data_IF_108962199717
#
_entry.id   IF_108962199717
#
_cell.length_a   1.000
_cell.length_b   1.000
_cell.length_c   1.000
_cell.angle_alpha   90.00
_cell.angle_beta   90.00
_cell.angle_gamma   90.00
#
_symmetry.space_group_name_H-M   'P 1'
#
loop_
_entity.id
_entity.type
_entity.pdbx_description
1 polymer ?
#
# COMPACT_ATOMS: atom_id res chain seq x y z
N UNK A 1 21.68 6.08 9.17
CA UNK A 1 20.18 6.41 9.22
C UNK A 1 19.60 5.83 7.85
N UNK A 2 18.49 5.31 7.53
CA UNK A 2 18.03 5.06 6.70
C UNK A 2 16.34 6.09 6.62
N UNK A 3 16.54 6.76 4.95
CA UNK A 3 15.54 7.60 5.14
C UNK A 3 16.17 8.79 4.93
N UNK A 4 15.43 9.87 5.00
CA UNK A 4 15.72 11.36 5.16
C UNK A 4 16.65 12.09 3.91
N UNK A 5 16.69 11.13 2.79
CA UNK A 5 17.69 11.55 1.74
C UNK A 5 16.80 12.92 0.69
N UNK A 6 18.04 14.12 0.94
CA UNK A 6 18.05 15.22 0.34
C UNK A 6 18.17 15.92 -1.28
N UNK A 7 18.45 14.64 -1.99
CA UNK A 7 19.16 14.82 -3.04
C UNK A 7 20.59 15.16 -3.06
N UNK A 8 21.82 15.21 -2.04
CA UNK A 8 22.56 15.32 -2.38
C UNK A 8 23.89 14.56 -2.42
N UNK A 9 23.18 13.17 -1.80
CA UNK A 9 23.93 11.86 -2.09
C UNK A 9 24.04 11.11 -3.10
N UNK A 10 25.25 10.98 -3.59
CA UNK A 10 25.59 10.34 -4.94
C UNK A 10 25.31 8.89 -4.95
N UNK A 11 24.56 7.99 -5.63
CA UNK A 11 23.85 7.07 -5.46
C UNK A 11 22.88 6.77 -4.73
N UNK A 12 22.46 7.63 -4.33
CA UNK A 12 21.18 7.83 -3.05
C UNK A 12 20.09 7.09 -4.18
N UNK A 13 19.71 7.07 -5.19
CA UNK A 13 18.51 6.45 -6.16
C UNK A 13 18.44 5.35 -6.04
N UNK A 14 20.20 4.40 -6.22
CA UNK A 14 19.99 3.21 -5.66
C UNK A 14 20.40 2.38 -4.62
N UNK A 15 20.71 3.39 -3.66
CA UNK A 15 21.05 3.14 -2.31
C UNK A 15 19.61 3.37 -1.15
N UNK A 16 18.64 4.36 -1.65
CA UNK A 16 17.58 4.31 -1.45
C UNK A 16 16.42 2.83 -1.64
N UNK A 17 16.84 2.68 -2.97
CA UNK A 17 16.10 1.66 -3.70
C UNK A 17 16.42 0.05 -2.76
N UNK A 18 18.03 0.02 -2.48
CA UNK A 18 18.78 -1.24 -1.35
C UNK A 18 18.15 -0.66 0.15
N UNK A 19 17.94 0.51 0.19
CA UNK A 19 17.46 0.58 1.84
C UNK A 19 16.36 0.15 2.18
N UNK A 20 15.20 0.01 1.12
CA UNK A 20 13.81 -0.72 1.07
C UNK A 20 13.72 -1.64 1.06
N UNK A 21 14.72 -2.43 0.31
CA UNK A 21 14.81 -3.44 0.11
C UNK A 21 15.69 -4.42 1.56
N UNK A 22 16.35 -3.80 2.23
CA UNK A 22 17.30 -4.58 3.69
C UNK A 22 16.29 -3.97 4.55
N UNK A 23 15.23 -3.39 4.65
CA UNK A 23 14.15 -2.89 5.55
C UNK A 23 13.20 -4.05 5.77
N UNK A 24 13.26 -4.93 4.89
CA UNK A 24 12.78 -6.10 4.86
C UNK A 24 11.43 -6.40 4.69
N UNK A 25 10.57 -5.77 3.87
CA UNK A 25 9.59 -5.43 3.49
C UNK A 25 8.49 -4.41 4.39
N UNK A 26 7.73 -4.00 3.49
CA UNK A 26 6.38 -3.42 4.17
C UNK A 26 5.52 -4.20 5.20
N UNK A 27 6.39 -4.43 6.05
CA UNK A 27 5.19 -5.11 7.30
C UNK A 27 4.33 -3.82 8.11
N UNK A 28 3.34 -3.67 8.12
CA UNK A 28 2.44 -2.48 8.48
C UNK A 28 2.58 -2.30 10.10
N UNK A 29 3.11 -3.53 10.45
CA UNK A 29 3.69 -3.94 11.81
C UNK A 29 5.08 -2.71 12.53
N UNK A 30 6.35 -3.00 11.30
CA UNK A 30 7.36 -2.22 11.30
C UNK A 30 7.38 -1.00 11.05
N UNK A 31 6.05 -0.02 10.63
CA UNK A 31 5.79 1.02 10.57
C UNK A 31 6.23 2.16 11.68
N UNK A 32 5.47 1.48 12.66
CA UNK A 32 5.78 2.15 13.70
C UNK A 32 7.34 2.62 14.36
N UNK A 33 8.22 2.18 14.04
CA UNK A 33 9.49 2.09 14.17
C UNK A 33 10.08 3.54 13.41
N UNK A 34 9.32 3.82 12.07
CA UNK A 34 9.96 4.40 11.28
C UNK A 34 9.82 6.29 11.38
N UNK A 35 10.00 6.94 11.37
CA UNK A 35 9.88 8.68 10.85
C UNK A 35 9.18 8.54 9.70
N UNK A 36 8.01 9.37 9.74
CA UNK A 36 6.85 9.33 8.39
C UNK A 36 7.61 10.26 7.97
N UNK A 37 7.82 11.68 7.89
CA UNK A 37 8.19 12.51 7.78
C UNK A 37 9.80 11.76 6.75
N UNK A 38 11.22 10.74 7.38
CA UNK A 38 12.22 10.25 6.62
C UNK A 38 11.79 9.46 5.42
N UNK A 39 10.68 8.25 5.72
CA UNK A 39 10.20 7.72 4.93
C UNK A 39 9.38 8.41 3.26
N UNK A 40 8.90 9.35 3.50
CA UNK A 40 8.19 10.12 2.61
C UNK A 40 8.96 10.51 1.88
N UNK A 41 10.12 11.75 2.40
CA UNK A 41 11.21 12.48 1.60
C UNK A 41 11.86 10.95 0.76
N UNK A 42 12.55 10.23 1.52
CA UNK A 42 12.97 9.11 0.82
C UNK A 42 12.50 8.51 -0.57
N UNK A 43 11.13 8.10 0.05
CA UNK A 43 10.27 7.52 -1.11
C UNK A 43 10.41 8.32 -2.79
N UNK A 44 9.82 9.75 -2.45
CA UNK A 44 10.02 11.16 -3.01
C UNK A 44 11.10 11.09 -3.85
N UNK A 45 12.00 10.86 -3.73
CA UNK A 45 13.71 11.57 -4.09
C UNK A 45 13.92 10.02 -4.81
N UNK A 46 13.68 9.44 -4.31
CA UNK A 46 14.14 7.74 -4.99
C UNK A 46 13.31 8.11 -6.16
N UNK A 47 12.20 7.99 -6.63
CA UNK A 47 10.71 8.09 -7.36
C UNK A 47 11.33 8.91 -8.28
N UNK A 48 11.63 10.22 -8.06
CA UNK A 48 12.19 11.57 -8.77
C UNK A 48 13.34 10.96 -9.21
N UNK A 49 14.41 10.46 -8.50
CA UNK A 49 15.81 10.28 -9.75
C UNK A 49 15.85 9.06 -10.58
N UNK A 50 14.49 8.50 -10.41
CA UNK A 50 14.66 6.80 -11.22
C UNK A 50 13.30 7.51 -12.36
N UNK A 51 13.62 8.35 -12.59
CA UNK A 51 12.13 9.60 -13.66
C UNK A 51 11.05 8.95 -13.57
N UNK A 52 10.65 8.85 -11.99
CA UNK A 52 9.34 8.07 -11.87
C UNK A 52 9.13 6.65 -12.12
N UNK A 53 10.15 5.97 -12.11
CA UNK A 53 9.76 4.34 -12.05
C UNK A 53 10.97 3.79 -13.39
N UNK A 54 11.33 4.53 -14.81
CA UNK A 54 11.99 3.99 -15.54
C UNK A 54 13.44 3.32 -15.21
N UNK A 55 13.87 4.16 -14.43
CA UNK A 55 15.06 3.76 -13.93
C UNK A 55 15.04 2.59 -12.62
N UNK A 56 13.65 2.30 -12.45
CA UNK A 56 13.85 0.88 -11.57
C UNK A 56 13.21 -0.20 -12.07
N UNK A 57 13.33 -1.28 -11.49
CA UNK A 57 12.79 -2.56 -11.52
C UNK A 57 10.99 -2.71 -11.25
N UNK A 58 10.33 -3.54 -11.83
CA UNK A 58 9.16 -2.84 -11.62
C UNK A 58 8.31 -3.29 -9.82
N UNK A 59 9.07 -4.29 -9.72
CA UNK A 59 8.45 -4.90 -8.07
C UNK A 59 9.36 -3.88 -7.26
N UNK A 60 9.86 -3.14 -7.24
CA UNK A 60 10.80 -2.13 -6.55
C UNK A 60 9.28 -1.08 -6.15
N UNK A 61 8.79 -0.15 -6.96
CA UNK A 61 8.15 0.76 -8.07
C UNK A 61 6.96 -0.20 -6.77
N UNK A 62 6.26 -1.11 -6.96
CA UNK A 62 5.31 -2.16 -6.58
C UNK A 62 5.69 -1.64 -4.78
N UNK A 63 6.63 -1.70 -4.32
CA UNK A 63 6.80 -1.77 -2.81
C UNK A 63 7.04 -0.47 -2.31
N UNK A 64 7.38 0.43 -3.03
CA UNK A 64 6.77 2.11 -2.95
C UNK A 64 5.33 2.33 -2.89
N UNK A 65 4.78 1.95 -4.03
CA UNK A 65 3.29 1.77 -4.15
C UNK A 65 2.69 0.98 -3.04
N UNK A 66 2.81 0.22 -2.57
CA UNK A 66 2.46 -0.30 -0.75
C UNK A 66 3.14 0.27 0.30
N UNK A 67 4.37 1.03 0.72
CA UNK A 67 4.26 1.72 1.65
C UNK A 67 4.00 3.29 1.37
N UNK A 68 3.50 3.75 0.35
CA UNK A 68 2.49 5.00 0.06
C UNK A 68 1.31 4.75 1.18
N UNK A 69 0.84 3.39 0.60
CA UNK A 69 -0.93 2.86 0.82
C UNK A 69 -0.90 2.28 2.55
N UNK A 70 0.82 2.33 3.15
CA UNK A 70 0.06 2.17 4.54
C UNK A 70 0.55 3.65 5.06
N UNK A 71 1.13 4.64 4.56
CA UNK A 71 1.10 5.49 5.48
C UNK A 71 -0.46 6.58 4.66
N UNK A 72 -0.93 6.08 4.27
CA UNK A 72 -1.88 7.21 3.72
C UNK A 72 -2.35 7.90 2.66
N UNK A 73 -1.05 7.69 1.76
CA UNK A 73 -0.67 8.67 0.28
C UNK A 73 -1.17 7.94 -1.03
N UNK A 74 -2.24 8.28 -0.58
CA UNK A 74 -3.53 7.51 -1.60
C UNK A 74 -2.93 7.74 -3.75
N UNK A 75 -2.80 9.06 -3.77
CA UNK A 75 -2.38 9.21 -4.99
C UNK A 75 -1.33 8.65 -5.49
N UNK A 76 -0.21 9.02 -4.61
CA UNK A 76 0.91 8.46 -5.08
C UNK A 76 1.29 6.68 -4.96
N UNK A 77 0.51 6.47 -4.17
CA UNK A 77 0.58 4.77 -3.89
C UNK A 77 -0.28 4.25 -5.28
N UNK A 78 -1.25 4.95 -6.18
CA UNK A 78 -2.27 4.96 -7.00
C UNK A 78 -0.99 5.05 -8.22
N UNK A 79 -0.06 6.22 -8.34
CA UNK A 79 0.57 6.20 -9.24
C UNK A 79 1.78 5.03 -9.77
N UNK A 80 2.33 4.93 -8.43
CA UNK A 80 3.10 3.62 -8.74
C UNK A 80 2.73 2.51 -8.65
N UNK A 81 1.77 2.35 -8.29
CA UNK A 81 1.17 0.88 -9.16
C UNK A 81 0.61 1.05 -9.96
N UNK A 82 -0.09 1.91 -10.87
CA UNK A 82 -0.67 2.23 -12.20
C UNK A 82 0.94 1.93 -13.02
N UNK A 83 1.79 2.75 -12.66
CA UNK A 83 3.12 2.47 -13.23
C UNK A 83 3.63 1.17 -13.57
N UNK A 84 3.49 0.49 -12.65
CA UNK A 84 3.70 -1.23 -12.68
C UNK A 84 3.18 -1.82 -13.84
N UNK A 85 1.65 -1.45 -14.46
CA UNK A 85 0.49 -1.76 -14.75
C UNK A 85 0.97 -1.57 -16.10
N UNK A 86 1.90 -0.27 -16.80
CA UNK A 86 2.48 0.30 -18.28
C UNK A 86 3.52 -0.80 -18.44
N UNK A 87 4.43 -1.61 -17.33
CA UNK A 87 5.31 -2.42 -17.80
C UNK A 87 5.11 -3.97 -18.19
N UNK A 88 3.46 -4.35 -18.16
CA UNK A 88 3.10 -5.80 -18.59
C UNK A 88 4.02 -6.26 -19.63
N UNK A 89 4.44 -7.24 -19.40
CA UNK A 89 4.77 -8.18 -20.57
C UNK A 89 3.70 -8.02 -22.02
N UNK A 90 4.05 -7.40 -22.89
CA UNK A 90 3.05 -8.00 -24.47
C UNK A 90 3.12 -9.45 -24.63
N UNK A 91 3.91 -10.20 -24.60
CA UNK A 91 4.29 -11.46 -24.70
C UNK A 91 2.94 -12.50 -23.75
N UNK A 92 2.88 -12.17 -22.33
CA UNK A 92 2.20 -12.50 -21.21
C UNK A 92 3.27 -13.50 -20.74
N UNK A 93 4.74 -13.25 -21.38
CA UNK A 93 5.49 -14.41 -20.33
C UNK A 93 5.68 -14.03 -18.53
N UNK A 94 5.82 -12.89 -18.45
CA UNK A 94 5.49 -12.63 -16.82
C UNK A 94 4.48 -11.34 -16.38
N UNK A 95 4.08 -11.25 -15.66
CA UNK A 95 3.29 -9.65 -15.30
C UNK A 95 3.66 -8.53 -15.40
N UNK A 96 5.18 -8.56 -15.12
CA UNK A 96 5.62 -6.76 -15.59
C UNK A 96 7.24 -7.44 -15.87
N UNK A 97 7.80 -6.17 -16.91
CA UNK A 97 9.39 -6.32 -17.21
C UNK A 97 10.28 -5.14 -16.92
N UNK A 98 11.01 -4.75 -16.46
CA UNK A 98 11.74 -3.94 -16.94
C UNK A 98 11.74 -3.55 -18.29
N UNK A 99 11.47 -2.07 -18.47
CA UNK A 99 11.70 -1.59 -19.90
C UNK A 99 13.41 -1.94 -20.02
N UNK A 100 13.56 -2.48 -21.24
CA UNK A 100 14.75 -2.91 -21.50
C UNK A 100 16.50 -4.24 -20.80
N UNK A 101 15.67 -4.61 -19.49
CA UNK A 101 16.08 -5.99 -18.83
C UNK A 101 15.90 -7.44 -19.47
N UNK A 102 16.56 -7.75 -19.85
CA UNK A 102 16.36 -9.53 -20.36
C UNK A 102 16.16 -10.36 -18.77
N UNK A 103 15.64 -10.32 -17.89
CA UNK A 103 15.49 -10.54 -16.76
C UNK A 103 14.31 -10.65 -16.34
N UNK A 104 13.43 -11.78 -16.40
CA UNK A 104 12.23 -12.27 -15.62
C UNK A 104 12.45 -12.40 -14.13
N UNK A 105 11.77 -11.13 -12.80
CA UNK A 105 11.83 -11.35 -11.51
C UNK A 105 9.89 -12.05 -11.39
N UNK A 106 10.41 -13.37 -10.56
CA UNK A 106 9.20 -13.56 -9.91
C UNK A 106 8.71 -13.00 -8.32
N UNK A 107 9.85 -12.77 -7.64
CA UNK A 107 9.99 -11.77 -6.41
C UNK A 107 9.49 -10.38 -6.19
N UNK A 108 8.47 -10.32 -5.69
CA UNK A 108 7.55 -8.98 -5.20
C UNK A 108 6.43 -8.62 -5.77
N UNK A 109 5.81 -9.65 -6.81
CA UNK A 109 3.97 -9.99 -7.48
C UNK A 109 3.20 -9.89 -6.17
N UNK A 110 3.57 -10.15 -5.03
CA UNK A 110 2.84 -10.45 -3.67
C UNK A 110 2.49 -9.04 -3.58
N UNK A 111 2.92 -8.06 -3.28
CA UNK A 111 2.65 -6.15 -3.54
C UNK A 111 1.88 -5.99 -4.06
N UNK A 112 1.71 -6.37 -5.49
CA UNK A 112 0.78 -6.01 -6.49
C UNK A 112 -1.11 -6.37 -5.94
N UNK A 113 -0.87 -7.36 -5.68
CA UNK A 113 -2.40 -7.65 -4.67
C UNK A 113 -2.49 -6.67 -3.68
N UNK A 114 -1.89 -6.89 -2.81
CA UNK A 114 -1.76 -5.82 -1.53
C UNK A 114 -2.15 -4.98 -1.67
N UNK A 115 -1.30 -4.01 -2.58
CA UNK A 115 -2.21 -2.47 -2.82
C UNK A 115 -3.08 -2.13 -2.65
N UNK A 116 -4.11 -2.72 -3.41
CA UNK A 116 -5.22 -2.72 -3.86
C UNK A 116 -6.03 -2.74 -2.36
N UNK A 117 -5.53 -4.15 -1.78
CA UNK A 117 -6.42 -4.44 -0.35
C UNK A 117 -5.96 -3.20 0.65
N UNK A 118 -4.36 -2.98 0.86
CA UNK A 118 -3.64 -1.54 1.14
C UNK A 118 -4.54 -0.74 1.36
N UNK A 119 -5.27 -0.12 0.42
CA UNK A 119 -5.45 0.90 0.23
C UNK A 119 -7.23 1.33 0.78
N UNK A 120 -7.71 -0.21 0.66
CA UNK A 120 -9.14 -0.07 1.50
C UNK A 120 -9.39 -0.65 2.49
N UNK A 121 -8.07 -1.46 3.31
CA UNK A 121 -8.64 -2.05 4.44
C UNK A 121 -7.16 -2.36 4.72
N UNK A 122 -6.30 -2.10 5.82
CA UNK A 122 -5.33 -2.33 6.98
C UNK A 122 -5.18 -2.97 7.93
N UNK A 123 -4.70 -3.69 8.62
CA UNK A 123 -4.87 -4.48 9.78
C UNK A 123 -3.65 -4.94 10.35
N UNK A 124 -3.03 -4.30 11.57
CA UNK A 124 -1.78 -4.58 12.66
C UNK A 124 -2.06 -4.61 14.23
N UNK A 125 -1.46 -5.45 14.81
CA UNK A 125 -1.93 -5.40 15.98
C UNK A 125 -3.53 -5.69 16.03
N UNK A 126 -4.40 -4.91 17.08
CA UNK A 126 -5.43 -4.56 17.16
C UNK A 126 -6.01 -4.08 16.41
N UNK A 127 -5.58 -2.74 15.45
CA UNK A 127 -6.42 -1.80 14.68
C UNK A 127 -6.64 -2.03 13.23
N UNK A 128 -7.82 -1.59 13.49
CA UNK A 128 -8.43 -2.31 11.73
C UNK A 128 -8.47 -0.53 11.29
N UNK A 129 -7.85 -0.33 10.26
CA UNK A 129 -8.47 1.14 9.49
C UNK A 129 -9.13 0.77 7.69
N UNK A 130 -10.38 1.53 7.87
CA UNK A 130 -10.31 1.39 6.40
C UNK A 130 -10.79 2.68 5.54
N UNK A 131 -10.72 2.40 4.85
CA UNK A 131 -9.87 3.01 3.41
C UNK A 131 -9.27 4.42 3.52
N UNK A 132 -8.06 3.53 4.11
CA UNK A 132 -6.95 4.65 4.91
C UNK A 132 -6.26 5.32 3.70
N UNK A 133 -6.21 4.82 2.22
CA UNK A 133 -5.28 5.54 1.42
C UNK A 133 -6.13 5.23 -0.08
N UNK A 134 -7.38 5.32 -0.03
CA UNK A 134 -8.01 5.48 -1.85
C UNK A 134 -7.93 6.58 -2.65
N UNK A 135 -7.22 6.42 -3.58
CA UNK A 135 -6.83 7.48 -4.67
C UNK A 135 -8.58 7.97 -4.88
N UNK A 136 -8.71 9.44 -5.36
CA UNK A 136 -9.52 10.16 -6.00
C UNK A 136 -10.16 9.16 -6.95
N UNK A 137 -9.22 8.56 -7.83
CA UNK A 137 -9.79 7.56 -8.90
C UNK A 137 -10.80 6.48 -8.53
N UNK A 138 -10.78 6.11 -7.26
CA UNK A 138 -11.64 5.59 -7.29
C UNK A 138 -12.62 5.68 -6.06
N UNK A 139 -13.21 6.83 -6.05
CA UNK A 139 -13.92 8.21 -5.45
C UNK A 139 -15.14 6.72 -5.16
N UNK A 140 -15.84 5.69 -5.85
CA UNK A 140 -16.67 4.62 -5.71
C UNK A 140 -16.34 3.32 -5.83
N UNK A 141 -15.88 3.01 -4.53
CA UNK A 141 -15.23 1.69 -4.84
C UNK A 141 -16.18 0.96 -3.49
N UNK A 142 -16.19 -0.62 -3.52
CA UNK A 142 -16.59 -1.61 -2.69
C UNK A 142 -15.71 -2.84 -2.46
N UNK A 143 -15.29 -3.39 -1.44
CA UNK A 143 -14.95 -4.40 -1.29
C UNK A 143 -15.71 -5.21 -0.21
N UNK A 144 -15.46 -6.58 -0.13
CA UNK A 144 -16.39 -7.81 0.42
C UNK A 144 -15.18 -8.77 1.05
N UNK A 145 -15.36 -9.48 2.14
CA UNK A 145 -14.63 -10.24 2.92
C UNK A 145 -13.87 -10.03 2.89
N UNK A 146 -12.88 -9.15 3.12
CA UNK A 146 -11.53 -8.96 3.52
C UNK A 146 -11.06 -9.14 4.84
N UNK A 147 -10.22 -9.72 4.68
CA UNK A 147 -10.01 -10.75 6.40
C UNK A 147 -8.73 -9.34 6.82
N UNK A 148 -9.03 -9.05 8.44
CA UNK A 148 -8.65 -8.62 8.92
C UNK A 148 -7.25 -9.46 10.42
N UNK A 149 -7.55 -8.29 11.30
CA UNK A 149 -6.47 -9.45 12.58
C UNK A 149 -7.62 -10.19 13.30
N UNK A 150 -7.25 -11.41 13.83
CA UNK A 150 -8.28 -12.38 15.10
C UNK A 150 -9.11 -12.78 14.04
N UNK A 151 -9.05 -13.01 12.32
CA UNK A 151 -10.33 -13.81 11.53
C UNK A 151 -11.15 -12.71 11.79
N UNK A 152 -11.34 -11.32 11.86
CA UNK A 152 -12.91 -10.18 11.67
C UNK A 152 -12.41 -10.77 10.03
N UNK A 153 -13.54 -10.24 9.34
CA UNK A 153 -14.16 -10.14 8.21
C UNK A 153 -14.74 -8.63 7.93
N UNK A 154 -13.66 -7.84 6.96
CA UNK A 154 -14.26 -6.21 6.63
C UNK A 154 -14.86 -6.20 5.49
N UNK A 155 -16.05 -5.88 5.03
CA UNK A 155 -16.78 -4.87 4.14
C UNK A 155 -16.56 -3.67 3.86
N UNK A 156 -17.06 -3.03 2.70
CA UNK A 156 -17.36 -1.61 2.68
C UNK A 156 -17.54 -0.63 1.12
N UNK A 157 -18.65 -0.02 1.34
CA UNK A 157 -18.93 0.65 0.53
C UNK A 157 -18.37 2.21 0.70
N UNK A 158 -17.55 3.18 -0.36
CA UNK A 158 -16.87 4.20 -0.43
C UNK A 158 -18.39 5.07 -1.81
N UNK A 159 -18.91 6.09 -1.42
CA UNK A 159 -19.38 6.64 -2.94
C UNK A 159 -18.74 7.77 -2.80
N UNK A 160 -18.80 8.93 -4.28
CA UNK A 160 -17.90 10.55 -4.03
C UNK A 160 -16.61 10.38 -2.94
N UNK A 161 -15.88 9.48 -2.53
CA UNK A 161 -15.01 9.87 -1.92
C UNK A 161 -14.68 9.45 -0.13
N UNK A 162 -16.53 8.71 0.00
CA UNK A 162 -17.01 8.91 1.61
C UNK A 162 -17.34 7.88 1.94
N UNK A 163 -17.43 7.15 2.65
CA UNK A 163 -17.60 5.93 3.33
C UNK A 163 -18.78 5.74 3.47
N UNK A 164 -19.67 5.02 3.15
CA UNK A 164 -21.13 5.27 2.65
C UNK A 164 -21.24 4.08 4.28
N UNK A 165 -21.08 2.61 4.35
CA UNK A 165 -21.40 2.01 4.70
C UNK A 165 -20.27 1.11 4.92
N UNK A 166 -19.58 0.91 6.14
CA UNK A 166 -18.88 -0.35 6.36
C UNK A 166 -18.97 -1.54 7.51
N UNK A 167 -18.92 -2.63 7.49
CA UNK A 167 -19.50 -3.92 8.65
C UNK A 167 -18.32 -4.56 8.45
N UNK A 168 -18.22 -5.24 10.20
CA UNK A 168 -17.52 -6.15 10.15
C UNK A 168 -18.25 -7.43 10.64
N UNK A 169 -17.60 -8.60 10.43
CA UNK A 169 -17.89 -9.89 11.02
C UNK A 169 -17.37 -10.52 11.08
N UNK A 170 -17.64 -11.88 11.89
CA UNK A 170 -16.52 -12.60 12.59
C UNK A 170 -17.38 -13.80 12.83
N UNK A 171 -17.40 -15.24 12.37
CA UNK A 171 -18.19 -16.43 12.53
C UNK A 171 -19.78 -16.33 12.24
N UNK A 172 -19.54 -15.56 11.15
CA UNK A 172 -20.74 -15.63 10.30
C UNK A 172 -22.09 -14.28 11.26
N UNK A 173 -21.07 -14.13 12.54
CA UNK A 173 -22.00 -12.80 12.99
C UNK A 173 -21.64 -11.56 12.69
N UNK A 174 -22.25 -10.67 12.18
CA UNK A 174 -22.55 -8.94 12.41
C UNK A 174 -21.62 -8.37 13.73
N UNK A 175 -20.68 -7.66 13.77
CA UNK A 175 -19.89 -7.62 15.08
C UNK A 175 -20.40 -5.83 15.05
N UNK A 176 -20.03 -5.41 14.13
CA UNK A 176 -20.25 -3.75 13.90
C UNK A 176 -20.83 -2.97 12.54
N UNK A 177 -21.78 -2.26 12.74
CA UNK A 177 -21.63 -1.55 11.64
C UNK A 177 -21.20 0.08 11.68
N UNK A 178 -20.83 0.70 10.43
CA UNK A 178 -20.55 1.95 10.82
C UNK A 178 -21.18 3.00 9.41
N UNK A 179 -21.64 3.71 9.34
CA UNK A 179 -22.28 4.71 8.43
C UNK A 179 -21.89 5.95 8.28
N UNK A 180 -21.81 6.36 7.28
CA UNK A 180 -21.40 7.86 6.52
C UNK A 180 -20.43 8.70 7.48
N UNK A 181 -19.39 8.05 7.34
CA UNK A 181 -17.99 8.54 7.89
C UNK A 181 -16.74 9.04 6.95
N UNK A 182 -15.85 9.76 7.35
CA UNK A 182 -15.04 10.05 6.38
C UNK A 182 -13.83 9.10 6.81
N UNK A 183 -13.62 8.75 8.31
CA UNK A 183 -12.52 7.85 8.56
C UNK A 183 -13.05 6.73 9.30
N UNK A 184 -12.65 5.92 8.85
CA UNK A 184 -13.29 4.61 10.14
C UNK A 184 -11.60 3.64 10.62
N UNK A 185 -11.40 3.78 11.72
CA UNK A 185 -10.49 3.35 12.14
C UNK A 185 -10.74 2.87 13.92
N UNK A 186 -11.34 1.57 14.01
CA UNK A 186 -11.56 0.53 15.32
C UNK A 186 -10.37 -0.29 15.75
N UNK A 187 -11.12 -0.47 17.08
CA UNK A 187 -9.72 -1.43 17.50
C UNK A 187 -10.41 -2.66 17.95
N UNK A 188 -10.34 -3.85 17.73
CA UNK A 188 -10.31 -4.96 18.92
C UNK A 188 -9.27 -4.98 20.26
N UNK A 189 -10.31 -5.08 21.31
CA UNK A 189 -10.18 -5.11 22.03
C UNK A 189 -11.03 -6.13 23.31
N UNK A 190 -10.54 -6.72 23.97
CA UNK A 190 -11.25 -7.60 25.01
C UNK A 190 -12.75 -8.46 24.21
N UNK A 191 -12.18 -9.27 22.91
CA UNK A 191 -12.86 -9.76 22.08
C UNK A 191 -14.24 -8.68 21.31
N UNK A 192 -14.38 -7.21 21.47
CA UNK A 192 -15.04 -6.42 20.93
C UNK A 192 -14.28 -5.39 20.21
N UNK A 193 -15.00 -4.86 19.44
CA UNK A 193 -14.59 -3.31 18.31
C UNK A 193 -14.87 -2.07 19.24
N UNK A 194 -14.01 -1.70 19.14
CA UNK A 194 -13.94 -0.49 19.79
C UNK A 194 -13.80 0.97 19.01
#
# INVERSE_FOLDING_TARGET
EFGGDDGSRAGAGYQGIRGYAYLGFPTLELMKGFSEKKVNKSLDQCWLRNKKGEGMITFIANWFALTDAYWGRAEEAYEKSAYCLTQIDPSGTAMCEQNGAKYYFLTGYASFSMVPVSMVLQSTGNEIKVFPAVPKAFANIEFYNLLATDGIRVSGVMKGGKAQRVWFEKDGKQLLEINNKDRISVKWVNNQLR
#
